data_IF_726042836317
#
_entry.id   IF_726042836317
#
_cell.length_a   1.000
_cell.length_b   1.000
_cell.length_c   1.000
_cell.angle_alpha   90.00
_cell.angle_beta   90.00
_cell.angle_gamma   90.00
#
_symmetry.space_group_name_H-M   'P 1'
#
loop_
_entity.id
_entity.type
_entity.pdbx_description
1 polymer ?
#
# COMPACT_ATOMS: atom_id res chain seq x y z
N UNK A 1 -28.01 -3.62 -14.31
CA UNK A 1 -27.03 -3.19 -13.58
C UNK A 1 -26.83 -3.68 -12.21
N UNK A 2 -26.77 -4.39 -11.72
CA UNK A 2 -26.17 -4.09 -9.88
C UNK A 2 -25.07 -3.52 -9.76
N UNK A 3 -24.80 -2.70 -8.46
CA UNK A 3 -23.62 -2.24 -7.83
C UNK A 3 -22.54 -3.42 -7.80
N UNK A 4 -22.46 -4.09 -7.25
CA UNK A 4 -21.37 -5.09 -8.02
C UNK A 4 -21.34 -5.26 -9.23
N UNK A 5 -21.75 -5.25 -10.45
CA UNK A 5 -21.58 -5.26 -11.78
C UNK A 5 -21.40 -4.09 -12.10
N UNK A 6 -21.58 -2.83 -11.58
CA UNK A 6 -21.18 -1.26 -11.40
C UNK A 6 -19.48 -1.44 -11.38
N UNK A 7 -19.49 -2.51 -10.01
CA UNK A 7 -18.10 -2.28 -9.25
C UNK A 7 -17.11 -2.58 -10.29
N UNK A 8 -17.83 -3.67 -10.74
CA UNK A 8 -16.61 -5.00 -11.58
C UNK A 8 -16.09 -4.01 -12.95
N UNK A 9 -17.43 -3.36 -13.88
CA UNK A 9 -17.01 -2.84 -14.82
C UNK A 9 -16.12 -1.80 -14.28
N UNK A 10 -16.43 -1.24 -13.41
CA UNK A 10 -14.94 0.08 -13.14
C UNK A 10 -14.03 -0.46 -13.06
N UNK A 11 -13.87 -1.44 -12.02
CA UNK A 11 -12.24 -2.22 -11.89
C UNK A 11 -11.86 -2.88 -13.28
N UNK A 12 -12.23 -2.66 -14.04
CA UNK A 12 -12.25 -3.77 -15.59
C UNK A 12 -11.71 -2.64 -16.13
N UNK A 13 -12.21 -1.61 -16.29
CA UNK A 13 -11.65 -0.01 -16.88
C UNK A 13 -10.52 0.41 -16.18
N UNK A 14 -10.29 0.33 -14.99
CA UNK A 14 -9.63 0.85 -14.10
C UNK A 14 -8.30 -0.07 -14.95
N UNK A 15 -7.91 -1.26 -15.48
CA UNK A 15 -7.39 -2.32 -15.72
C UNK A 15 -6.70 -3.17 -14.48
N UNK A 16 -8.04 -3.54 -14.08
CA UNK A 16 -7.67 -4.53 -12.28
C UNK A 16 -8.19 -5.83 -13.11
N UNK A 17 -7.40 -7.00 -12.75
CA UNK A 17 -7.24 -8.42 -12.90
C UNK A 17 -8.49 -8.52 -12.33
N UNK A 18 -9.32 -10.06 -12.80
CA UNK A 18 -10.38 -10.24 -12.39
C UNK A 18 -10.75 -10.64 -10.94
N UNK A 19 -9.67 -11.54 -10.52
CA UNK A 19 -8.82 -12.29 -9.28
C UNK A 19 -8.79 -11.05 -8.25
N UNK A 20 -8.47 -10.26 -8.28
CA UNK A 20 -7.51 -8.71 -7.85
C UNK A 20 -9.55 -8.27 -7.53
N UNK A 21 -10.36 -7.92 -8.11
CA UNK A 21 -11.64 -7.17 -7.68
C UNK A 21 -12.62 -8.78 -7.32
N UNK A 22 -11.90 -10.12 -6.98
CA UNK A 22 -12.72 -10.58 -6.19
C UNK A 22 -12.18 -10.97 -5.21
N UNK A 23 -11.32 -10.69 -4.91
CA UNK A 23 -10.51 -10.26 -3.62
C UNK A 23 -11.22 -9.17 -3.05
N UNK A 24 -11.35 -7.95 -3.28
CA UNK A 24 -11.93 -7.15 -3.09
C UNK A 24 -13.51 -7.55 -2.85
N UNK A 25 -14.42 -8.05 -3.62
CA UNK A 25 -15.47 -8.52 -3.48
C UNK A 25 -15.53 -9.33 -2.31
N UNK A 26 -14.75 -10.63 -1.86
CA UNK A 26 -14.62 -11.66 -0.88
C UNK A 26 -14.90 -10.70 0.82
N UNK A 27 -13.80 -9.27 0.47
CA UNK A 27 -13.41 -8.62 1.46
C UNK A 27 -14.50 -7.48 2.26
N UNK A 28 -15.27 -7.47 1.12
CA UNK A 28 -16.53 -6.30 0.84
C UNK A 28 -16.02 -4.84 1.03
N UNK A 29 -14.49 -5.21 0.38
CA UNK A 29 -14.25 -3.68 -0.13
C UNK A 29 -14.25 -2.82 -1.20
N UNK A 30 -14.77 -1.69 -1.16
CA UNK A 30 -15.19 -1.51 -2.20
C UNK A 30 -14.10 -0.04 -2.28
N UNK A 31 -13.41 0.00 -3.22
CA UNK A 31 -12.46 1.00 -3.63
C UNK A 31 -13.26 1.90 -4.79
N UNK A 32 -13.10 3.16 -4.66
CA UNK A 32 -13.10 4.10 -5.75
C UNK A 32 -12.22 4.19 -7.00
N UNK A 33 -12.53 4.82 -8.42
CA UNK A 33 -12.01 4.50 -9.73
C UNK A 33 -10.46 4.80 -9.65
N UNK A 34 -10.22 5.91 -8.75
CA UNK A 34 -8.66 6.27 -8.29
C UNK A 34 -7.47 5.42 -7.83
N UNK A 35 -8.49 4.78 -6.69
CA UNK A 35 -8.01 3.45 -5.58
C UNK A 35 -8.13 2.25 -6.67
N UNK A 36 -8.96 1.97 -7.19
CA UNK A 36 -8.76 0.81 -8.57
C UNK A 36 -7.65 1.20 -9.60
N UNK A 37 -7.56 2.43 -9.66
CA UNK A 37 -6.16 2.34 -11.15
C UNK A 37 -5.09 2.02 -9.89
N UNK A 38 -4.61 2.66 -9.14
CA UNK A 38 -3.66 2.70 -8.15
C UNK A 38 -3.32 0.86 -7.87
N UNK A 39 -4.85 0.09 -7.31
CA UNK A 39 -4.40 -1.20 -7.37
C UNK A 39 -3.93 -2.19 -8.37
N UNK A 40 -4.83 -1.75 -9.61
CA UNK A 40 -4.03 -2.28 -11.37
C UNK A 40 -2.38 -1.57 -10.99
N UNK A 41 -2.38 -1.03 -11.27
CA UNK A 41 -0.59 -0.45 -11.10
C UNK A 41 -0.08 -1.30 -9.97
N UNK A 42 -0.76 -1.64 -8.83
CA UNK A 42 0.33 -2.59 -7.63
C UNK A 42 0.19 -3.87 -8.39
N UNK A 43 -0.88 -4.39 -8.99
CA UNK A 43 -0.12 -5.86 -9.92
C UNK A 43 0.09 -6.03 -11.27
N UNK A 44 0.55 -4.71 -11.66
CA UNK A 44 2.01 -4.66 -12.72
C UNK A 44 3.29 -4.80 -12.07
N UNK A 45 3.76 -5.15 -10.43
CA UNK A 45 4.38 -5.22 -9.97
C UNK A 45 4.74 -7.03 -10.09
N UNK A 46 3.66 -7.39 -10.53
CA UNK A 46 3.99 -8.81 -10.78
C UNK A 46 4.85 -9.22 -11.97
N UNK A 47 5.13 -8.39 -13.01
CA UNK A 47 5.46 -8.38 -14.15
C UNK A 47 7.48 -8.68 -13.92
N UNK A 48 7.80 -9.29 -14.23
CA UNK A 48 9.59 -9.22 -14.18
C UNK A 48 10.10 -7.49 -14.47
N UNK A 49 9.55 -7.41 -15.63
CA UNK A 49 9.85 -5.88 -15.80
C UNK A 49 9.05 -4.99 -15.73
N UNK A 50 7.73 -4.97 -15.12
CA UNK A 50 7.01 -4.04 -14.42
C UNK A 50 7.68 -3.67 -13.09
N UNK A 51 6.86 -2.41 -12.54
CA UNK A 51 7.52 -1.52 -11.35
C UNK A 51 7.76 -2.37 -10.55
N UNK A 52 8.57 -1.80 -9.22
CA UNK A 52 8.52 -2.49 -8.19
C UNK A 52 8.45 -1.31 -7.35
N UNK A 53 7.91 -0.18 -7.43
CA UNK A 53 6.92 0.75 -6.46
C UNK A 53 5.97 1.58 -6.35
N UNK A 54 4.57 1.44 -5.97
CA UNK A 54 3.32 1.92 -6.60
C UNK A 54 3.32 3.92 -5.01
N UNK A 55 3.13 4.69 -6.18
CA UNK A 55 3.04 5.80 -4.74
C UNK A 55 1.54 6.34 -5.17
N UNK A 56 0.67 6.59 -4.41
CA UNK A 56 -0.35 6.95 -4.42
C UNK A 56 -0.54 8.16 -3.85
N UNK A 57 -0.80 9.65 -4.37
CA UNK A 57 -0.73 10.52 -3.43
C UNK A 57 -1.30 12.09 -3.98
N UNK A 58 -1.51 13.06 -3.54
CA UNK A 58 -1.60 14.26 -3.58
C UNK A 58 -2.77 14.88 -2.80
N UNK A 59 -3.66 15.50 -2.83
CA UNK A 59 -4.50 15.95 -1.89
C UNK A 59 -5.26 15.08 -0.60
N UNK A 60 -5.35 16.16 0.28
CA UNK A 60 -6.21 15.06 1.67
C UNK A 60 -7.20 14.98 1.47
N UNK A 61 -7.38 13.51 2.44
CA UNK A 61 -8.83 13.11 2.25
C UNK A 61 -9.09 12.62 0.83
N UNK A 62 -7.86 11.87 0.02
CA UNK A 62 -8.46 10.98 -1.59
C UNK A 62 -7.92 9.32 -1.22
N UNK A 63 -8.68 9.41 0.13
CA UNK A 63 -8.44 7.73 0.37
C UNK A 63 -7.44 6.75 0.37
N UNK A 64 -5.99 7.48 0.56
CA UNK A 64 -4.86 6.94 0.54
C UNK A 64 -4.48 6.16 1.30
N UNK A 65 -4.97 6.36 2.76
CA UNK A 65 -4.18 5.14 3.28
C UNK A 65 -5.44 3.89 3.70
N UNK A 66 -6.53 3.81 3.02
CA UNK A 66 -7.91 3.23 2.85
C UNK A 66 -7.63 1.96 2.14
N UNK A 67 -6.72 2.64 0.51
CA UNK A 67 -6.04 1.85 -0.78
C UNK A 67 -5.10 1.19 0.36
N UNK A 68 -4.38 1.57 0.65
CA UNK A 68 -2.79 1.43 0.99
C UNK A 68 -2.49 -0.39 1.82
N UNK A 69 -3.76 -0.08 2.94
CA UNK A 69 -4.18 -1.36 3.49
C UNK A 69 -5.19 -2.25 3.25
N UNK A 70 -6.25 -1.67 2.02
CA UNK A 70 -6.82 -2.53 1.11
C UNK A 70 -6.02 -3.49 0.26
N UNK A 71 -5.03 -2.50 -0.52
CA UNK A 71 -4.19 -3.18 -1.62
C UNK A 71 -3.30 -4.51 -0.58
N UNK A 72 -2.77 -3.98 0.35
CA UNK A 72 -1.69 -5.01 1.25
C UNK A 72 -3.31 -6.07 2.06
N UNK A 73 -3.51 -5.66 2.72
CA UNK A 73 -4.53 -7.07 3.17
C UNK A 73 -5.92 -7.57 2.61
N UNK A 74 -6.74 -6.92 2.01
CA UNK A 74 -7.54 -7.52 0.66
C UNK A 74 -7.25 -8.24 -0.27
N UNK A 75 -6.27 -7.28 -1.04
CA UNK A 75 -5.30 -8.50 -2.10
C UNK A 75 -4.35 -9.27 -2.03
N UNK A 76 -3.12 -8.59 -1.80
CA UNK A 76 -1.67 -9.71 -1.87
C UNK A 76 -1.88 -10.28 -0.69
N UNK A 77 -2.45 -10.16 0.39
CA UNK A 77 -2.36 -10.95 1.58
C UNK A 77 -3.08 -12.50 1.49
N UNK A 78 -3.98 -12.45 0.28
CA UNK A 78 -5.29 -13.63 0.22
C UNK A 78 -4.91 -13.92 -0.38
N UNK A 79 -3.93 -13.47 -2.11
CA UNK A 79 -3.55 -14.27 -3.02
C UNK A 79 -2.43 -14.89 -2.73
N UNK A 80 -1.64 -14.73 -1.72
CA UNK A 80 -0.29 -15.46 -1.81
C UNK A 80 -0.18 -15.80 0.22
N UNK A 81 0.22 -16.52 0.37
CA UNK A 81 0.16 -17.51 1.88
C UNK A 81 1.76 -17.07 2.07
N UNK A 82 1.40 -16.68 3.83
CA UNK A 82 2.84 -16.46 4.78
C UNK A 82 3.18 -14.98 3.83
N UNK A 83 2.89 -14.19 3.21
CA UNK A 83 3.17 -12.65 3.25
C UNK A 83 3.73 -11.95 4.72
N UNK A 84 5.39 -11.42 4.23
CA UNK A 84 5.31 -10.82 5.49
C UNK A 84 5.27 -8.96 4.94
N UNK A 85 4.23 -8.18 5.65
CA UNK A 85 4.09 -6.69 5.21
C UNK A 85 4.51 -6.07 6.40
N UNK A 86 5.25 -4.74 6.07
CA UNK A 86 5.20 -3.59 6.39
C UNK A 86 4.49 -2.65 6.86
N UNK A 87 3.65 -1.75 7.50
CA UNK A 87 2.74 -0.77 7.31
C UNK A 87 3.62 0.40 8.35
N UNK A 88 4.55 1.18 7.39
CA UNK A 88 5.44 1.87 8.54
C UNK A 88 4.87 3.31 8.33
N UNK A 89 4.26 4.14 9.30
CA UNK A 89 3.85 5.46 9.72
C UNK A 89 4.59 6.74 10.75
N UNK A 90 4.68 7.67 10.57
CA UNK A 90 5.18 8.51 11.01
C UNK A 90 4.19 8.83 12.08
N UNK A 91 4.75 8.57 13.66
CA UNK A 91 3.70 9.24 14.84
C UNK A 91 3.09 7.50 15.10
N UNK A 92 3.42 7.64 16.70
CA UNK A 92 3.12 6.19 17.55
C UNK A 92 2.13 6.07 17.80
N UNK A 93 1.05 6.68 18.85
CA UNK A 93 0.12 6.40 19.80
C UNK A 93 -1.18 6.03 18.97
N UNK A 94 -1.54 7.48 17.92
CA UNK A 94 -2.55 7.91 16.89
C UNK A 94 -2.49 7.01 16.19
N UNK A 95 -1.47 5.80 15.71
CA UNK A 95 -1.47 5.27 14.68
C UNK A 95 -1.41 3.68 14.88
N UNK A 96 -1.95 3.36 15.92
CA UNK A 96 -2.19 1.99 16.17
C UNK A 96 -4.19 2.23 16.38
N UNK A 97 -4.30 3.41 16.92
CA UNK A 97 -5.85 3.25 16.99
C UNK A 97 -6.57 3.57 15.19
N UNK A 98 -6.00 4.56 15.12
CA UNK A 98 -6.18 4.80 13.06
C UNK A 98 -6.35 3.52 12.23
N UNK A 99 -4.76 2.55 12.22
CA UNK A 99 -4.80 0.98 11.84
C UNK A 99 -5.83 0.43 12.13
N UNK A 100 -6.31 -0.01 13.34
CA UNK A 100 -7.39 -0.49 14.02
C UNK A 100 -8.60 -0.18 13.77
N UNK A 101 -9.24 1.18 13.39
CA UNK A 101 -10.39 1.47 12.62
C UNK A 101 -10.71 1.32 11.35
N UNK A 102 -9.15 1.76 10.61
CA UNK A 102 -9.15 0.85 9.22
C UNK A 102 -9.18 -0.38 9.25
N UNK A 103 -8.51 -1.21 10.22
CA UNK A 103 -8.55 -2.85 9.72
C UNK A 103 -10.03 -3.16 9.85
N UNK A 104 -10.85 -2.72 11.39
CA UNK A 104 -12.40 -3.33 11.41
C UNK A 104 -13.15 -2.85 10.38
N UNK A 105 -12.78 -1.68 9.52
CA UNK A 105 -13.45 -0.89 8.45
C UNK A 105 -13.36 -1.99 7.06
N UNK A 106 -12.05 -2.27 7.03
CA UNK A 106 -11.52 -3.47 5.70
C UNK A 106 -11.75 -4.62 5.69
N UNK A 107 -11.50 -5.21 6.71
CA UNK A 107 -11.43 -6.92 7.01
C UNK A 107 -12.35 -7.56 7.93
N UNK A 108 -13.62 -7.00 8.00
CA UNK A 108 -14.28 -7.58 8.34
C UNK A 108 -15.36 -8.62 8.59
N UNK A 109 -15.15 -8.96 6.82
CA UNK A 109 -15.60 -10.02 6.47
C UNK A 109 -14.21 -11.10 6.21
N UNK A 110 -13.22 -10.30 6.55
CA UNK A 110 -12.14 -11.82 6.21
C UNK A 110 -11.59 -12.27 7.33
N UNK A 111 -11.22 -13.61 8.11
CA UNK A 111 -11.13 -13.85 8.99
C UNK A 111 -9.49 -13.88 9.31
N UNK A 112 -8.99 -13.24 10.33
CA UNK A 112 -8.01 -12.73 10.97
C UNK A 112 -7.54 -11.92 11.94
N UNK A 113 -6.95 -12.30 12.72
CA UNK A 113 -6.65 -12.11 14.42
C UNK A 113 -5.59 -10.43 14.33
N UNK A 114 -6.13 -9.62 15.19
CA UNK A 114 -5.09 -8.65 15.56
C UNK A 114 -4.19 -8.99 16.80
N UNK A 115 -3.11 -8.90 17.22
CA UNK A 115 -2.89 -8.34 18.10
C UNK A 115 -2.29 -6.78 18.81
N UNK A 116 -3.12 -6.15 19.46
CA UNK A 116 -3.15 -4.78 19.39
C UNK A 116 -1.21 -4.18 20.27
N UNK A 117 -1.22 -5.53 21.57
CA UNK A 117 0.26 -4.93 21.88
C UNK A 117 1.23 -5.58 20.87
N UNK A 118 1.19 -6.52 20.63
CA UNK A 118 2.23 -5.90 18.88
C UNK A 118 1.90 -5.48 17.73
N UNK A 119 1.07 -4.78 17.44
CA UNK A 119 0.86 -4.15 16.47
C UNK A 119 0.52 -5.13 15.28
N UNK A 120 0.20 -6.34 15.68
CA UNK A 120 0.70 -7.18 13.82
C UNK A 120 -1.14 -8.03 13.80
N UNK A 121 -1.24 -8.09 12.49
CA UNK A 121 -2.57 -8.77 11.62
C UNK A 121 -2.10 -9.46 11.39
N UNK A 122 -2.82 -10.81 11.53
CA UNK A 122 -2.47 -12.07 11.01
C UNK A 122 -3.91 -12.75 10.13
N UNK A 123 -3.63 -13.03 8.86
CA UNK A 123 -4.51 -13.69 8.41
C UNK A 123 -4.34 -15.21 7.96
N UNK A 124 -5.59 -16.00 8.45
CA UNK A 124 -5.37 -17.71 8.38
C UNK A 124 -4.79 -18.17 7.32
N UNK A 125 -4.01 -17.95 6.01
CA UNK A 125 -3.16 -18.57 5.36
C UNK A 125 -2.16 -18.14 5.97
N UNK A 126 -1.61 -17.55 7.26
CA UNK A 126 -0.19 -17.40 7.49
C UNK A 126 0.48 -15.85 6.71
N UNK A 127 -0.60 -15.02 5.88
CA UNK A 127 0.08 -13.84 5.90
C UNK A 127 -0.34 -12.41 6.87
N UNK A 128 0.82 -11.94 7.27
CA UNK A 128 0.37 -10.65 8.40
C UNK A 128 1.23 -9.12 7.91
N UNK A 129 0.27 -8.28 8.55
CA UNK A 129 0.43 -6.72 8.46
C UNK A 129 1.48 -6.19 10.10
N UNK A 130 2.41 -6.01 9.77
CA UNK A 130 2.70 -5.25 11.20
C UNK A 130 3.04 -3.78 11.15
N UNK A 131 2.24 -3.38 11.75
CA UNK A 131 1.73 -1.73 12.07
C UNK A 131 3.53 -1.23 12.42
N UNK A 132 4.07 -1.02 11.78
CA UNK A 132 5.27 0.01 12.07
C UNK A 132 4.98 1.00 12.56
N UNK A 133 6.17 1.85 13.11
CA UNK A 133 6.16 3.14 13.03
C UNK A 133 7.39 4.09 13.57
N UNK A 134 7.42 5.58 13.02
CA UNK A 134 8.85 6.07 13.53
C UNK A 134 8.32 7.73 14.03
N UNK A 135 9.02 7.94 15.14
CA UNK A 135 8.77 9.70 15.48
C UNK A 135 10.08 10.25 14.66
N UNK A 136 11.07 9.62 15.20
CA UNK A 136 12.73 10.38 14.60
C UNK A 136 13.02 9.15 13.29
N UNK A 137 14.02 9.88 12.60
CA UNK A 137 14.15 9.05 11.34
C UNK A 137 15.59 7.69 11.74
N UNK A 138 15.91 8.04 13.43
CA UNK A 138 16.92 7.06 13.85
C UNK A 138 15.35 5.66 14.16
N UNK A 139 14.67 5.96 14.35
CA UNK A 139 13.75 4.61 14.72
C UNK A 139 14.00 3.51 13.34
N UNK A 140 13.92 4.55 12.09
CA UNK A 140 14.12 3.75 11.08
C UNK A 140 15.00 2.20 11.20
N UNK A 141 16.14 2.72 11.77
CA UNK A 141 17.35 1.53 12.10
C UNK A 141 16.85 0.25 12.94
N UNK A 142 15.75 0.81 13.61
CA UNK A 142 15.06 -0.78 13.99
C UNK A 142 14.60 -1.87 13.21
N UNK A 143 14.40 -1.49 12.07
CA UNK A 143 14.03 -2.24 10.98
C UNK A 143 14.75 -3.12 9.85
N UNK A 144 16.24 -2.55 10.36
CA UNK A 144 17.52 -2.96 9.18
C UNK A 144 17.54 -4.23 9.88
N UNK A 145 18.16 -5.26 9.26
CA UNK A 145 18.10 -6.03 8.79
C UNK A 145 17.03 -7.36 8.56
N UNK A 146 15.97 -7.02 8.72
CA UNK A 146 14.60 -7.53 9.05
C UNK A 146 14.46 -7.84 7.06
N UNK A 147 13.42 -8.57 6.75
CA UNK A 147 13.08 -8.95 5.83
C UNK A 147 11.66 -8.72 5.58
N UNK A 148 10.61 -8.03 4.44
CA UNK A 148 9.74 -8.05 4.20
C UNK A 148 9.30 -7.71 2.56
N UNK A 149 8.10 -8.59 2.72
CA UNK A 149 7.84 -9.17 1.28
C UNK A 149 6.81 -7.80 0.38
N UNK A 150 6.46 -7.10 1.06
CA UNK A 150 5.84 -5.42 0.87
C UNK A 150 6.22 -4.58 2.05
N UNK A 151 6.27 -3.90 1.87
CA UNK A 151 6.90 -2.23 2.82
C UNK A 151 5.56 -1.30 1.90
N UNK A 152 4.49 -0.63 2.79
CA UNK A 152 3.98 0.07 2.63
C UNK A 152 4.38 1.54 3.50
N UNK A 153 4.10 2.90 2.81
CA UNK A 153 4.83 4.02 3.81
C UNK A 153 3.87 5.20 3.62
N UNK A 154 3.20 5.28 4.36
CA UNK A 154 2.33 6.44 4.55
C UNK A 154 3.17 7.89 4.89
N UNK A 155 2.60 8.69 4.50
CA UNK A 155 3.04 9.97 4.46
C UNK A 155 4.47 9.70 4.37
N UNK A 156 4.65 9.34 2.95
CA UNK A 156 6.30 8.82 2.47
C UNK A 156 7.24 10.00 2.83
N UNK A 157 6.44 11.32 2.05
CA UNK A 157 7.45 12.43 2.12
C UNK A 157 8.09 13.19 3.50
N UNK A 158 7.49 12.07 4.68
CA UNK A 158 8.03 12.96 6.25
C UNK A 158 9.31 12.18 6.24
N UNK A 159 9.65 11.36 5.53
CA UNK A 159 11.20 10.75 5.47
C UNK A 159 12.07 11.42 4.59
N UNK A 160 13.29 11.90 4.65
CA UNK A 160 14.48 11.83 4.08
C UNK A 160 14.96 10.59 3.08
N UNK A 161 15.29 11.36 1.69
CA UNK A 161 15.89 10.02 0.70
C UNK A 161 16.45 9.41 1.25
N UNK A 162 17.76 9.39 2.37
CA UNK A 162 18.12 8.83 2.99
C UNK A 162 17.34 7.52 3.75
N UNK A 163 16.39 7.43 4.17
CA UNK A 163 15.94 7.15 5.15
C UNK A 163 14.93 6.19 4.62
N UNK A 164 14.10 6.63 3.45
CA UNK A 164 13.74 6.35 2.65
C UNK A 164 14.40 5.10 1.90
N UNK A 165 15.65 5.18 1.56
CA UNK A 165 16.59 4.46 0.57
C UNK A 165 16.94 2.73 1.96
N UNK A 166 16.90 3.59 3.19
CA UNK A 166 17.36 2.84 4.01
C UNK A 166 16.16 1.35 4.79
N UNK A 167 15.56 1.46 4.73
CA UNK A 167 13.93 0.93 4.80
C UNK A 167 13.79 0.54 3.76
N UNK A 168 13.89 1.04 2.42
CA UNK A 168 13.63 -0.19 1.31
C UNK A 168 14.55 -1.20 1.03
N UNK A 169 15.77 -1.42 1.71
CA UNK A 169 16.61 -2.13 1.74
C UNK A 169 15.73 -3.68 2.37
N UNK A 170 15.13 -3.23 2.94
CA UNK A 170 14.19 -4.20 3.47
C UNK A 170 13.30 -5.07 2.77
N UNK A 171 12.96 -4.82 1.88
CA UNK A 171 12.10 -5.01 0.74
C UNK A 171 12.96 -6.25 0.02
N UNK A 172 12.56 -7.46 0.86
CA UNK A 172 12.75 -8.79 0.23
C UNK A 172 12.44 -9.81 0.15
N UNK A 173 12.15 -10.89 -0.40
CA UNK A 173 11.52 -11.75 -0.50
C UNK A 173 12.67 -13.26 -0.66
N UNK A 174 12.05 -14.55 -0.04
CA UNK A 174 12.20 -15.64 -0.38
C UNK A 174 11.36 -16.60 -1.16
N UNK A 175 10.18 -15.88 -1.01
CA UNK A 175 8.92 -16.35 -2.18
C UNK A 175 9.45 -16.92 -3.74
N UNK A 176 8.82 -17.60 -4.08
CA UNK A 176 9.76 -18.00 -5.57
C UNK A 176 8.66 -17.11 -7.23
N UNK A 177 6.96 -16.82 -5.85
CA UNK A 177 6.23 -16.93 -6.73
C UNK A 177 5.87 -14.84 -6.06
N UNK A 178 6.24 -14.57 -5.92
CA UNK A 178 6.39 -13.25 -4.82
C UNK A 178 7.43 -12.05 -5.09
N UNK A 179 7.02 -10.50 -6.14
CA UNK A 179 8.48 -10.08 -6.45
C UNK A 179 7.98 -8.47 -5.41
N UNK A 180 9.23 -8.78 -4.21
CA UNK A 180 9.22 -8.10 -3.42
C UNK A 180 8.38 -6.44 -4.17
N UNK A 181 7.74 -5.68 -3.04
CA UNK A 181 7.26 -4.23 -3.83
C UNK A 181 6.78 -3.12 -2.34
N UNK A 182 6.99 -2.07 -3.22
CA UNK A 182 6.92 -0.80 -2.06
C UNK A 182 5.67 -0.49 -2.23
N UNK A 183 4.59 0.15 -1.29
CA UNK A 183 3.73 1.23 -1.72
C UNK A 183 3.83 1.78 -0.90
N UNK A 184 3.32 3.07 -1.49
CA UNK A 184 3.57 4.17 -0.62
C UNK A 184 2.27 5.85 -0.97
N UNK A 185 2.37 6.11 0.01
CA UNK A 185 1.04 7.34 0.09
C UNK A 185 1.72 8.55 0.45
N UNK A 186 1.42 9.42 -0.46
CA UNK A 186 1.95 10.95 0.07
C UNK A 186 0.94 12.30 0.44
N UNK A 187 1.08 13.39 0.82
CA UNK A 187 0.63 14.55 1.11
C UNK A 187 1.76 15.52 -0.04
N UNK A 188 1.82 16.65 -0.76
CA UNK A 188 2.54 17.70 -1.03
C UNK A 188 3.25 18.11 0.38
N UNK A 189 4.56 18.65 0.13
CA UNK A 189 5.34 19.32 1.55
C UNK A 189 6.12 17.97 2.18
N UNK A 190 7.00 18.17 3.31
CA UNK A 190 7.65 17.15 4.16
C UNK A 190 9.01 17.62 3.63
N UNK A 191 9.77 16.96 4.14
CA UNK A 191 11.16 16.88 3.84
C UNK A 191 11.82 15.99 2.72
N UNK A 192 11.06 15.12 2.36
CA UNK A 192 10.92 14.38 1.29
C UNK A 192 10.09 14.71 0.05
N UNK A 193 9.73 15.76 -0.21
CA UNK A 193 9.06 16.23 -1.32
C UNK A 193 9.71 16.35 -2.42
N UNK A 194 11.43 16.93 -2.27
CA UNK A 194 12.12 16.27 -3.59
C UNK A 194 12.16 15.37 -4.41
N UNK A 195 12.73 14.65 -3.27
CA UNK A 195 13.03 13.16 -3.88
C UNK A 195 12.06 12.47 -4.64
N UNK A 196 10.75 12.66 -3.63
CA UNK A 196 9.53 11.99 -3.93
C UNK A 196 8.98 12.61 -5.26
N UNK A 197 8.60 13.77 -5.31
CA UNK A 197 8.89 14.28 -6.49
C UNK A 197 9.35 13.61 -8.21
N UNK A 198 10.98 13.52 -7.61
CA UNK A 198 11.62 13.27 -8.77
C UNK A 198 12.01 12.14 -9.39
N UNK A 199 11.27 11.13 -7.97
CA UNK A 199 11.10 9.71 -8.26
C UNK A 199 9.87 9.21 -9.11
N UNK A 200 8.85 9.89 -8.62
CA UNK A 200 7.50 9.44 -8.60
C UNK A 200 6.74 10.44 -9.57
N UNK A 201 6.55 11.10 -9.27
CA UNK A 201 5.77 12.37 -9.82
C UNK A 201 6.29 12.53 -11.17
N UNK A 202 7.43 12.90 -10.99
CA UNK A 202 8.19 13.62 -12.24
C UNK A 202 8.17 12.62 -13.43
N UNK A 203 8.37 11.23 -13.59
CA UNK A 203 8.44 10.22 -14.47
C UNK A 203 7.14 9.73 -14.90
N UNK A 204 6.51 10.34 -14.10
CA UNK A 204 4.47 9.88 -14.43
C UNK A 204 4.21 11.43 -15.49
N UNK A 205 4.70 12.71 -14.99
CA UNK A 205 4.44 13.87 -15.61
C UNK A 205 4.88 14.04 -17.46
N UNK A 206 6.13 13.01 -17.20
CA UNK A 206 6.69 12.86 -18.72
C UNK A 206 6.41 11.94 -18.82
N UNK A 207 5.88 11.04 -18.65
CA UNK A 207 5.15 9.54 -19.37
C UNK A 207 6.18 8.90 -19.65
N UNK A 208 7.27 8.84 -18.89
CA UNK A 208 8.39 7.58 -18.86
C UNK A 208 8.07 6.88 -18.03
N UNK A 209 8.67 5.22 -18.58
CA UNK A 209 9.00 4.10 -17.94
C UNK A 209 9.80 4.11 -16.65
N UNK A 210 9.57 3.99 -15.37
CA UNK A 210 10.98 3.14 -14.78
C UNK A 210 9.96 2.09 -13.80
N UNK A 211 11.26 2.29 -13.09
CA UNK A 211 10.90 1.31 -11.85
C UNK A 211 9.54 1.76 -10.66
N UNK A 212 8.68 2.74 -11.02
CA UNK A 212 7.82 3.12 -10.28
C UNK A 212 6.33 3.42 -10.88
N UNK A 213 5.17 3.48 -10.59
CA UNK A 213 4.32 4.19 -10.89
C UNK A 213 3.87 5.21 -9.97
N UNK A 214 2.89 6.52 -10.21
CA UNK A 214 2.20 7.40 -9.31
C UNK A 214 0.91 7.30 -9.82
N UNK A 215 -0.11 7.50 -9.33
CA UNK A 215 -1.61 7.61 -9.56
C UNK A 215 -2.18 9.17 -8.48
N UNK A 216 -1.88 10.07 -9.18
CA UNK A 216 -2.61 10.88 -8.39
C UNK A 216 -3.90 11.25 -7.86
N UNK A 217 -3.91 10.91 -6.76
CA UNK A 217 -5.26 11.55 -5.86
C UNK A 217 -5.65 13.12 -5.34
N UNK A 218 -7.00 13.25 -5.75
CA UNK A 218 -7.57 14.67 -6.02
C UNK A 218 -8.75 14.66 -4.76
N UNK A 219 -8.89 15.77 -4.02
CA UNK A 219 -10.05 15.56 -2.86
C UNK A 219 -11.56 15.08 -3.80
N UNK A 220 -12.19 15.51 -5.20
CA UNK A 220 -12.81 14.86 -5.90
C UNK A 220 -12.75 13.31 -5.84
N UNK A 221 -11.97 13.04 -5.62
CA UNK A 221 -11.87 11.51 -6.23
C UNK A 221 -12.26 10.67 -4.98
N UNK A 222 -12.99 11.52 -3.84
CA UNK A 222 -13.78 10.95 -2.97
C UNK A 222 -14.83 11.03 -2.60
N UNK A 223 -15.82 10.78 -3.33
CA UNK A 223 -17.70 11.48 -3.29
C UNK A 223 -18.29 10.15 -3.13
#
# INVERSE_FOLDING_TARGET
MTAWEKYFLMGRTAGCPKDQMLNFAQAEVILQERQLVASAAARLCDNPDGPTAVGYGGARGGGKSHWLLAQMGADDCQRVPGLKCLLLRKVGKANLEHFEDLRRRLFGKLPHEFSAFRGILSFANGSRIIAGHFQNEKDIDAYLGLEYDIIGIEEATTLSARKHQDITTCCRTSKPNWRPRIYSTTNPGGVGHAWYRKRFVQPMLEQRETETRFVPARVTDNR
#
